data_IF_614640281283
#
_entry.id   IF_614640281283
#
_cell.length_a   1.000
_cell.length_b   1.000
_cell.length_c   1.000
_cell.angle_alpha   90.00
_cell.angle_beta   90.00
_cell.angle_gamma   90.00
#
_symmetry.space_group_name_H-M   'P 1'
#
loop_
_entity.id
_entity.type
_entity.pdbx_description
1 polymer ?
#
# COMPACT_ATOMS: atom_id res chain seq x y z
N UNK A 1 13.95 24.14 21.98
CA UNK A 1 14.37 23.59 20.63
C UNK A 1 15.47 23.88 20.22
N UNK A 2 16.82 23.41 20.29
CA UNK A 2 18.03 23.50 20.56
C UNK A 2 18.62 23.59 18.68
N UNK A 3 18.43 24.62 18.10
CA UNK A 3 18.83 25.12 16.67
C UNK A 3 19.83 24.98 17.07
N UNK A 4 21.19 24.51 15.72
CA UNK A 4 22.58 24.79 16.00
C UNK A 4 23.25 23.40 16.62
N UNK A 5 22.96 22.32 17.27
CA UNK A 5 23.17 21.40 17.35
C UNK A 5 23.45 20.47 16.44
N UNK A 6 24.59 19.91 15.66
CA UNK A 6 24.99 18.78 15.60
C UNK A 6 24.86 17.36 16.21
N UNK A 7 24.25 16.59 15.58
CA UNK A 7 24.34 15.34 16.09
C UNK A 7 26.00 14.44 16.41
N UNK A 8 26.62 14.01 17.33
CA UNK A 8 27.67 13.53 17.05
C UNK A 8 27.62 12.47 17.66
N UNK A 9 28.29 10.86 17.23
CA UNK A 9 28.33 9.78 18.20
C UNK A 9 29.75 9.74 18.19
N UNK A 10 30.80 10.05 19.57
CA UNK A 10 31.82 9.82 20.21
C UNK A 10 33.09 10.54 18.69
N UNK A 11 32.74 10.99 17.39
CA UNK A 11 33.60 11.08 16.69
C UNK A 11 34.65 12.73 17.10
N UNK A 12 35.58 12.83 17.06
CA UNK A 12 36.58 13.93 16.91
C UNK A 12 36.34 14.32 15.14
N UNK A 13 35.37 15.52 15.15
CA UNK A 13 35.13 15.95 13.64
C UNK A 13 33.84 17.38 13.13
N UNK A 14 33.48 17.20 12.19
CA UNK A 14 32.70 18.10 11.58
C UNK A 14 31.48 17.35 11.98
N UNK A 15 30.42 17.76 12.67
CA UNK A 15 29.30 17.02 13.10
C UNK A 15 28.53 16.28 11.37
N UNK A 16 28.28 15.01 11.26
CA UNK A 16 27.64 13.85 10.48
C UNK A 16 26.25 14.34 9.81
N UNK A 17 25.28 15.23 11.19
CA UNK A 17 23.83 15.48 10.79
C UNK A 17 24.17 17.14 11.48
N UNK A 18 23.93 18.32 11.05
CA UNK A 18 23.84 19.59 11.44
C UNK A 18 22.50 19.98 10.70
N UNK A 19 22.32 21.23 11.73
CA UNK A 19 21.05 22.06 11.09
C UNK A 19 21.58 23.52 10.76
N UNK A 20 21.64 23.81 9.54
CA UNK A 20 21.81 25.00 9.56
C UNK A 20 21.58 26.18 9.96
N UNK A 21 21.45 27.56 10.12
CA UNK A 21 20.65 28.70 10.81
C UNK A 21 19.30 29.20 9.68
N UNK A 22 18.26 29.15 10.51
CA UNK A 22 17.04 28.77 9.82
C UNK A 22 16.02 27.51 9.62
N UNK A 23 17.12 26.54 9.72
CA UNK A 23 16.24 25.14 9.23
C UNK A 23 16.09 24.49 7.98
N UNK A 24 16.47 25.50 7.15
CA UNK A 24 16.18 25.19 5.81
C UNK A 24 17.18 24.25 5.23
N UNK A 25 18.18 24.04 5.23
CA UNK A 25 19.19 23.27 5.19
C UNK A 25 19.54 22.54 5.86
N UNK A 26 19.96 20.98 6.01
CA UNK A 26 20.73 19.95 6.71
C UNK A 26 21.55 19.40 5.95
N UNK A 27 22.52 19.92 6.85
CA UNK A 27 24.12 19.15 6.85
C UNK A 27 24.23 17.64 6.90
N UNK A 28 24.89 16.57 5.84
CA UNK A 28 24.88 15.31 6.33
C UNK A 28 25.58 15.07 5.78
N UNK A 29 27.06 14.35 6.68
CA UNK A 29 27.98 13.50 6.46
C UNK A 29 28.92 14.83 5.31
N UNK A 30 28.91 16.08 5.17
CA UNK A 30 29.14 16.98 4.38
C UNK A 30 28.63 17.29 3.22
N UNK A 31 27.65 16.76 2.57
CA UNK A 31 26.85 17.28 1.58
C UNK A 31 25.46 18.07 2.32
N UNK A 32 24.70 18.90 1.12
CA UNK A 32 24.32 20.27 1.69
C UNK A 32 22.58 19.54 1.00
N UNK A 33 21.81 18.90 2.25
CA UNK A 33 20.25 18.81 2.06
C UNK A 33 19.34 19.99 1.90
N UNK A 34 18.29 20.59 0.86
CA UNK A 34 17.20 21.38 1.29
C UNK A 34 16.41 20.66 1.73
N UNK A 35 15.79 21.10 2.35
CA UNK A 35 14.49 20.71 2.89
C UNK A 35 13.55 20.49 2.03
N UNK A 36 13.48 21.52 1.05
CA UNK A 36 12.74 22.02 0.30
C UNK A 36 12.81 20.83 -0.86
N UNK A 37 13.73 20.15 -0.95
CA UNK A 37 13.97 18.75 -2.00
C UNK A 37 13.29 17.46 -1.42
N UNK A 38 13.94 17.24 -0.31
CA UNK A 38 13.53 16.54 0.45
C UNK A 38 11.39 16.23 0.89
N UNK A 39 11.47 17.20 0.88
CA UNK A 39 9.80 17.59 0.76
C UNK A 39 8.95 17.08 -0.39
N UNK A 40 10.08 17.89 -1.84
CA UNK A 40 9.32 17.56 -2.88
C UNK A 40 9.72 15.41 -3.33
N UNK A 41 10.34 15.14 -3.01
CA UNK A 41 10.67 13.88 -2.94
C UNK A 41 9.90 13.03 -2.53
N UNK A 42 9.48 13.42 -1.13
CA UNK A 42 8.25 12.61 -0.17
C UNK A 42 7.04 12.96 -0.74
N UNK A 43 6.16 14.11 -1.46
CA UNK A 43 5.23 13.97 -2.01
C UNK A 43 5.28 13.47 -3.34
N UNK A 44 6.80 13.30 -4.58
CA UNK A 44 6.77 12.67 -5.47
C UNK A 44 6.50 10.99 -5.36
N UNK A 45 6.88 10.42 -3.84
CA UNK A 45 6.86 9.04 -3.68
C UNK A 45 5.35 8.99 -3.40
N UNK A 46 4.67 9.68 -2.67
CA UNK A 46 3.44 9.52 -2.25
C UNK A 46 2.77 9.45 -4.09
N UNK A 47 2.91 10.47 -4.54
CA UNK A 47 2.58 10.50 -5.98
C UNK A 47 2.43 9.61 -6.98
N UNK A 48 3.39 8.74 -6.65
CA UNK A 48 4.14 7.43 -7.67
C UNK A 48 3.14 6.72 -6.63
N UNK A 49 3.24 6.28 -5.41
CA UNK A 49 2.67 5.32 -5.04
C UNK A 49 0.51 5.19 -5.11
N UNK A 50 0.30 6.85 -5.59
CA UNK A 50 -1.34 6.73 -5.85
C UNK A 50 -1.37 6.44 -7.28
N UNK A 51 -0.45 6.62 -8.41
CA UNK A 51 -0.25 6.22 -9.91
C UNK A 51 -0.34 4.79 -9.69
N UNK A 52 0.29 3.91 -9.54
CA UNK A 52 0.63 2.90 -9.04
C UNK A 52 -0.52 1.83 -8.48
N UNK A 53 -1.30 2.76 -7.66
CA UNK A 53 -2.55 2.17 -6.65
C UNK A 53 -3.81 2.15 -7.74
N UNK A 54 -3.99 3.49 -8.39
CA UNK A 54 -4.84 3.33 -9.77
C UNK A 54 -4.73 2.86 -11.00
N UNK A 55 -3.53 2.24 -11.24
CA UNK A 55 -3.18 0.90 -12.11
C UNK A 55 -4.00 -0.28 -11.81
N UNK A 56 -3.71 -0.58 -10.61
CA UNK A 56 -4.10 -2.10 -9.94
C UNK A 56 -5.57 -1.83 -9.47
N UNK A 57 -6.04 -0.51 -9.59
CA UNK A 57 -7.64 -0.61 -9.53
C UNK A 57 -8.41 0.13 -10.62
N UNK A 58 -7.65 -0.28 -12.07
CA UNK A 58 -8.35 -0.36 -13.09
C UNK A 58 -8.94 1.46 -13.23
N UNK A 59 -7.89 2.21 -12.89
CA UNK A 59 -8.32 3.70 -12.96
C UNK A 59 -9.32 4.23 -12.02
N UNK A 60 -10.00 3.56 -10.86
CA UNK A 60 -11.23 4.08 -10.34
C UNK A 60 -10.39 4.80 -8.75
N UNK A 61 -9.55 5.14 -8.73
CA UNK A 61 -9.13 5.07 -7.17
C UNK A 61 -9.54 6.84 -6.82
N UNK A 62 -9.62 7.53 -7.98
CA UNK A 62 -10.46 8.56 -8.15
C UNK A 62 -11.76 8.51 -7.26
N UNK A 63 -12.50 7.45 -8.10
CA UNK A 63 -13.47 7.36 -7.02
C UNK A 63 -14.04 6.69 -5.87
N UNK A 64 -12.99 5.86 -5.27
CA UNK A 64 -12.50 5.01 -4.40
C UNK A 64 -12.15 5.77 -3.08
N UNK A 65 -11.22 6.80 -3.62
CA UNK A 65 -10.29 7.48 -2.70
C UNK A 65 -11.27 8.13 -1.52
N UNK A 66 -12.46 8.87 -1.78
CA UNK A 66 -13.88 9.44 -0.60
C UNK A 66 -14.43 8.36 -0.39
N UNK A 67 -14.54 7.32 -0.62
CA UNK A 67 -15.20 6.77 0.12
C UNK A 67 -14.84 6.10 1.54
N UNK A 68 -13.62 5.73 1.15
CA UNK A 68 -12.91 5.75 2.46
C UNK A 68 -12.29 6.79 3.62
N UNK A 69 -13.39 6.58 4.37
CA UNK A 69 -13.70 7.86 5.47
C UNK A 69 -12.51 7.26 6.88
N UNK A 70 -11.55 7.29 7.10
CA UNK A 70 -11.15 7.07 7.70
C UNK A 70 -11.35 7.18 9.43
N UNK A 71 -12.06 8.29 9.47
CA UNK A 71 -12.59 8.50 11.09
C UNK A 71 -13.73 7.38 11.44
N UNK A 72 -14.44 6.53 10.53
CA UNK A 72 -15.07 5.98 10.75
C UNK A 72 -14.55 4.10 11.17
N UNK A 73 -12.97 4.23 10.40
CA UNK A 73 -12.57 2.70 10.71
C UNK A 73 -12.75 2.59 12.20
N UNK A 74 -12.90 1.46 12.63
CA UNK A 74 -12.63 1.23 14.04
C UNK A 74 -11.16 0.09 13.82
N UNK A 75 -10.20 1.18 14.53
CA UNK A 75 -8.80 -0.12 14.81
C UNK A 75 -8.66 -0.17 16.14
N UNK A 76 -8.71 -1.39 16.67
CA UNK A 76 -8.49 -1.31 18.30
C UNK A 76 -7.50 -2.77 18.42
N UNK A 77 -6.16 -2.55 18.83
CA UNK A 77 -5.48 -2.88 19.47
C UNK A 77 -5.27 -3.56 20.67
N UNK A 78 -5.95 -3.18 21.47
CA UNK A 78 -6.69 -3.73 22.98
C UNK A 78 -7.39 -4.99 23.02
N UNK A 79 -7.83 -5.29 21.84
CA UNK A 79 -8.66 -6.43 21.39
C UNK A 79 -8.32 -7.49 19.78
N UNK A 80 -7.78 -7.14 19.60
CA UNK A 80 -7.24 -7.99 18.45
C UNK A 80 -5.89 -8.70 18.61
N UNK A 81 -6.65 -10.16 18.38
CA UNK A 81 -5.68 -11.05 18.48
C UNK A 81 -4.49 -12.05 17.08
N UNK A 82 -3.70 -12.19 16.83
CA UNK A 82 -3.03 -12.64 16.40
C UNK A 82 -3.67 -13.42 14.69
N UNK A 83 -3.65 -12.30 13.87
CA UNK A 83 -4.40 -12.12 12.34
C UNK A 83 -5.60 -11.38 12.43
N UNK A 84 -6.00 -10.65 13.29
CA UNK A 84 -6.84 -9.46 13.54
C UNK A 84 -6.16 -7.84 12.77
N UNK A 85 -6.86 -7.03 12.30
CA UNK A 85 -6.44 -5.89 12.08
C UNK A 85 -7.51 -5.36 12.16
N UNK A 86 -7.82 -3.70 11.35
CA UNK A 86 -8.84 -3.23 11.10
C UNK A 86 -10.00 -3.76 9.66
N UNK A 87 -9.18 -4.50 8.93
CA UNK A 87 -9.69 -4.72 7.89
C UNK A 87 -10.54 -6.30 7.99
N UNK A 88 -10.55 -6.80 9.27
CA UNK A 88 -10.88 -8.16 9.93
C UNK A 88 -12.12 -7.92 11.29
N UNK A 89 -12.19 -6.29 11.58
CA UNK A 89 -13.38 -5.94 11.78
C UNK A 89 -14.96 -5.99 11.73
N UNK A 90 -15.75 -6.24 12.27
CA UNK A 90 -17.02 -6.50 11.64
C UNK A 90 -17.97 -5.55 11.64
N UNK A 91 -17.63 -4.17 12.27
CA UNK A 91 -17.58 -2.72 12.26
C UNK A 91 -17.09 -1.67 10.68
N UNK A 92 -16.46 -2.73 10.13
CA UNK A 92 -15.49 -2.24 9.30
C UNK A 92 -15.98 -2.69 7.70
N UNK A 93 -17.38 -3.73 8.16
CA UNK A 93 -17.83 -4.28 7.01
C UNK A 93 -17.95 -3.75 5.71
N UNK A 94 -18.21 -2.16 5.88
CA UNK A 94 -18.74 -1.60 4.52
C UNK A 94 -16.91 -1.30 3.78
N UNK A 95 -16.21 -1.25 4.19
CA UNK A 95 -15.23 -1.70 3.32
C UNK A 95 -15.01 -2.70 2.40
N UNK A 96 -15.71 -3.72 2.78
CA UNK A 96 -15.78 -5.05 2.22
C UNK A 96 -14.48 -6.21 1.60
N UNK A 97 -13.63 -5.69 2.54
CA UNK A 97 -12.31 -6.32 2.73
C UNK A 97 -12.75 -7.75 2.47
N UNK A 98 -11.62 -8.57 1.29
CA UNK A 98 -11.53 -9.54 0.85
C UNK A 98 -10.89 -9.09 -0.70
N UNK A 99 -11.03 -10.61 -1.02
CA UNK A 99 -11.08 -10.64 -2.64
C UNK A 99 -12.42 -10.47 -3.58
N UNK A 100 -13.20 -9.76 -3.09
CA UNK A 100 -14.63 -9.45 -3.82
C UNK A 100 -14.17 -8.29 -4.65
N UNK A 101 -14.10 -6.97 -3.63
CA UNK A 101 -13.76 -5.48 -4.50
C UNK A 101 -12.57 -5.69 -5.57
N UNK A 102 -11.65 -6.66 -5.60
CA UNK A 102 -10.71 -6.63 -6.62
C UNK A 102 -11.18 -7.54 -7.87
N UNK A 103 -11.86 -8.58 -7.11
CA UNK A 103 -12.43 -9.16 -8.21
C UNK A 103 -13.40 -8.64 -9.37
N UNK A 104 -14.10 -7.90 -8.83
CA UNK A 104 -15.27 -7.10 -9.44
C UNK A 104 -14.05 -5.77 -10.12
N UNK A 105 -13.57 -5.53 -9.89
CA UNK A 105 -12.69 -3.84 -10.42
C UNK A 105 -11.87 -3.98 -11.41
N UNK A 106 -10.75 -5.83 -11.38
CA UNK A 106 -10.12 -6.23 -12.05
C UNK A 106 -10.51 -7.34 -12.65
N UNK A 107 -11.15 -8.47 -12.21
CA UNK A 107 -11.37 -9.79 -12.48
C UNK A 107 -11.76 -9.71 -14.16
N UNK A 108 -12.59 -9.05 -14.72
CA UNK A 108 -12.65 -9.09 -16.10
C UNK A 108 -11.64 -8.54 -17.15
N UNK A 109 -10.60 -7.99 -16.44
CA UNK A 109 -9.30 -8.27 -17.26
C UNK A 109 -8.26 -8.98 -16.59
N UNK A 110 -8.18 -9.97 -15.78
CA UNK A 110 -7.30 -11.17 -15.25
C UNK A 110 -7.72 -11.93 -15.82
N UNK A 111 -9.09 -12.56 -15.69
CA UNK A 111 -9.59 -13.74 -15.99
C UNK A 111 -10.66 -13.50 -17.69
N UNK A 112 -10.91 -15.07 -17.88
CA UNK A 112 -11.51 -14.82 -19.15
C UNK A 112 -13.08 -15.82 -18.76
N UNK A 113 -14.56 -15.63 -19.01
CA UNK A 113 -15.26 -16.74 -18.76
C UNK A 113 -15.27 -17.42 -20.07
N UNK A 114 -15.50 -18.77 -19.43
CA UNK A 114 -15.66 -19.82 -20.19
C UNK A 114 -16.92 -20.43 -19.52
N UNK A 115 -17.90 -20.88 -20.89
CA UNK A 115 -18.86 -21.68 -20.50
C UNK A 115 -18.40 -23.42 -21.25
N UNK A 116 -18.98 -23.94 -20.13
CA UNK A 116 -18.39 -25.34 -20.57
C UNK A 116 -19.73 -25.55 -21.03
N UNK A 117 -19.80 -27.34 -21.36
CA UNK A 117 -21.28 -27.75 -21.91
C UNK A 117 -22.03 -28.06 -21.76
N UNK A 118 -21.55 -28.09 -19.80
CA UNK A 118 -23.44 -28.05 -18.85
C UNK A 118 -23.57 -26.30 -18.52
N UNK A 119 -23.59 -25.71 -19.30
CA UNK A 119 -23.82 -23.81 -18.70
C UNK A 119 -23.07 -23.90 -17.79
N UNK A 120 -22.22 -24.13 -17.08
CA UNK A 120 -21.40 -23.83 -15.75
C UNK A 120 -20.46 -22.71 -16.62
N UNK A 121 -20.20 -22.17 -15.12
CA UNK A 121 -19.22 -20.88 -16.33
C UNK A 121 -17.71 -21.37 -15.36
N UNK A 122 -16.69 -21.04 -16.27
CA UNK A 122 -15.55 -21.68 -15.37
C UNK A 122 -14.62 -20.28 -15.99
N UNK A 123 -13.70 -20.17 -14.77
CA UNK A 123 -12.75 -19.00 -15.26
C UNK A 123 -11.52 -18.97 -16.06
N UNK A 124 -10.88 -19.09 -16.64
CA UNK A 124 -9.27 -19.21 -17.58
C UNK A 124 -8.50 -18.08 -17.13
N UNK A 125 -7.06 -18.33 -16.50
CA UNK A 125 -6.28 -17.06 -16.22
C UNK A 125 -5.84 -15.91 -17.22
N UNK A 126 -5.83 -15.36 -17.56
CA UNK A 126 -5.04 -14.61 -18.44
C UNK A 126 -4.03 -14.73 -18.07
N UNK A 127 -2.34 -15.75 -18.19
CA UNK A 127 -1.28 -15.62 -17.59
C UNK A 127 -0.78 -14.40 -17.51
N UNK A 128 -0.59 -13.30 -19.24
CA UNK A 128 0.32 -12.03 -19.07
C UNK A 128 -0.24 -11.12 -18.10
N UNK A 129 -1.92 -10.97 -18.42
CA UNK A 129 -2.43 -10.05 -16.84
C UNK A 129 -2.08 -9.98 -15.72
N UNK A 130 -1.91 -11.42 -15.92
CA UNK A 130 -1.96 -11.18 -14.45
C UNK A 130 -0.60 -11.51 -13.89
N UNK A 131 0.38 -11.95 -14.94
CA UNK A 131 1.96 -11.92 -14.44
C UNK A 131 2.42 -10.14 -14.16
N UNK A 132 1.83 -9.35 -15.36
CA UNK A 132 1.79 -7.43 -15.69
C UNK A 132 1.28 -7.01 -13.98
N UNK A 133 -0.07 -7.51 -13.98
CA UNK A 133 -0.41 -7.71 -12.62
C UNK A 133 0.16 -7.35 -11.89
N UNK A 134 0.90 -8.76 -11.08
CA UNK A 134 1.98 -9.14 -9.88
C UNK A 134 3.19 -8.27 -9.91
N UNK A 135 3.66 -7.77 -11.26
CA UNK A 135 4.90 -7.27 -11.26
C UNK A 135 4.41 -5.67 -10.94
N UNK A 136 3.23 -4.88 -11.19
CA UNK A 136 3.17 -3.65 -10.85
C UNK A 136 2.74 -3.69 -9.50
N UNK A 137 1.86 -4.68 -8.58
CA UNK A 137 1.70 -4.68 -7.40
C UNK A 137 3.26 -4.69 -6.49
N UNK A 138 4.34 -5.64 -7.07
CA UNK A 138 5.37 -5.37 -6.15
C UNK A 138 6.12 -3.64 -6.52
N UNK A 139 6.12 -3.18 -7.30
CA UNK A 139 6.42 -2.13 -7.85
C UNK A 139 5.59 -0.94 -6.68
N UNK A 140 4.89 -1.47 -6.88
CA UNK A 140 3.60 -0.37 -5.82
C UNK A 140 4.13 -0.95 -4.10
N UNK A 141 4.22 -2.20 -4.15
CA UNK A 141 4.60 -2.27 -2.83
C UNK A 141 6.18 -1.48 -2.21
N UNK A 142 6.92 -1.68 -2.85
CA UNK A 142 8.68 -0.71 -2.94
C UNK A 142 7.91 1.02 -2.70
N UNK A 143 7.30 1.23 -3.22
CA UNK A 143 6.75 2.51 -3.39
C UNK A 143 6.60 3.14 -2.30
N UNK A 144 5.44 2.49 -2.14
CA UNK A 144 5.03 2.59 -0.38
C UNK A 144 5.35 2.32 0.67
N UNK A 145 6.42 1.26 0.78
CA UNK A 145 6.88 1.48 1.39
C UNK A 145 8.06 2.45 1.96
N UNK A 146 8.52 3.01 1.09
CA UNK A 146 9.60 4.51 1.32
C UNK A 146 8.49 5.16 1.80
N UNK A 147 7.37 5.81 1.20
CA UNK A 147 6.19 6.36 1.56
C UNK A 147 5.35 6.52 2.97
N UNK A 148 5.70 5.17 2.98
CA UNK A 148 5.51 4.80 4.90
C UNK A 148 6.75 5.32 5.78
N UNK A 149 7.91 5.09 5.52
CA UNK A 149 9.48 5.20 5.97
C UNK A 149 9.41 6.59 6.03
N UNK A 150 9.19 7.55 5.17
CA UNK A 150 9.23 8.97 4.94
C UNK A 150 8.64 9.39 6.40
N UNK A 151 7.00 8.92 6.26
CA UNK A 151 5.91 9.54 7.12
C UNK A 151 5.95 9.24 8.69
N UNK A 152 6.55 7.43 8.74
CA UNK A 152 6.14 6.43 9.79
C UNK A 152 7.11 6.64 10.79
N UNK A 153 7.66 8.27 11.41
CA UNK A 153 9.00 8.37 12.01
C UNK A 153 8.27 8.48 13.81
N UNK A 154 6.99 7.44 14.02
CA UNK A 154 6.65 7.56 15.20
C UNK A 154 5.63 6.53 15.97
N UNK A 155 5.62 5.12 16.04
CA UNK A 155 4.97 4.63 17.09
C UNK A 155 3.84 3.93 16.55
N UNK A 156 3.87 2.91 16.61
CA UNK A 156 2.37 1.57 16.45
C UNK A 156 0.96 1.85 15.98
N UNK A 157 0.51 3.50 15.48
CA UNK A 157 -0.61 3.39 14.97
C UNK A 157 -0.28 3.95 13.58
N UNK A 158 -0.17 2.96 12.76
CA UNK A 158 -0.04 3.25 10.99
C UNK A 158 -0.68 4.11 10.58
N UNK A 159 -2.00 4.11 11.07
CA UNK A 159 -2.82 5.28 10.15
C UNK A 159 -3.67 6.54 10.43
N UNK A 160 -2.85 6.51 12.04
CA UNK A 160 -3.77 8.27 12.37
C UNK A 160 -2.78 8.95 12.41
N UNK A 161 -0.96 8.80 11.48
CA UNK A 161 -0.11 9.55 11.75
C UNK A 161 0.56 10.13 10.07
N UNK A 162 0.37 9.04 9.08
CA UNK A 162 0.61 9.51 8.02
C UNK A 162 -0.70 10.31 7.55
N UNK A 163 0.04 11.10 6.44
CA UNK A 163 -0.83 12.45 5.40
C UNK A 163 -2.14 10.90 5.12
N UNK A 164 -3.25 11.81 4.67
CA UNK A 164 -4.45 10.89 5.17
C UNK A 164 -4.84 10.41 3.79
N UNK A 165 -3.81 10.84 2.66
CA UNK A 165 -3.59 10.44 1.12
C UNK A 165 -3.20 8.49 1.37
N UNK A 166 -1.96 8.74 2.11
CA UNK A 166 -0.74 7.43 2.45
C UNK A 166 -2.06 6.45 3.37
N UNK A 167 -2.64 7.48 4.81
CA UNK A 167 -3.89 6.31 4.80
C UNK A 167 -4.55 5.99 4.21
N UNK A 168 -5.05 6.35 2.98
CA UNK A 168 -6.03 5.90 2.37
C UNK A 168 -5.65 4.92 1.37
N UNK A 169 -4.47 5.18 0.72
CA UNK A 169 -3.34 3.81 0.18
C UNK A 169 -3.49 2.72 1.03
N UNK A 170 -2.60 3.10 2.45
CA UNK A 170 -2.79 1.74 2.87
C UNK A 170 -3.98 0.97 3.28
N UNK A 171 -5.13 1.68 3.77
CA UNK A 171 -6.46 1.00 3.74
C UNK A 171 -6.33 0.05 2.67
N UNK A 172 -6.33 0.38 1.38
CA UNK A 172 -6.89 -0.44 0.12
C UNK A 172 -6.14 -1.47 0.20
N UNK A 173 -4.77 -0.95 0.25
CA UNK A 173 -3.47 -2.19 0.42
C UNK A 173 -4.10 -3.44 1.18
N UNK A 174 -4.14 -3.30 2.30
CA UNK A 174 -4.49 -4.01 3.80
C UNK A 174 -5.76 -4.85 3.24
N UNK A 175 -6.79 -3.95 2.91
CA UNK A 175 -8.15 -4.71 2.80
C UNK A 175 -8.68 -5.89 1.88
N UNK A 176 -7.82 -5.10 0.70
CA UNK A 176 -7.91 -5.60 -0.97
C UNK A 176 -7.02 -6.45 -1.62
N UNK A 177 -5.80 -5.46 -1.71
CA UNK A 177 -4.51 -5.87 -2.58
C UNK A 177 -3.53 -7.01 -1.96
N UNK A 178 -3.65 -6.99 -0.35
CA UNK A 178 -2.87 -8.21 0.37
C UNK A 178 -3.91 -9.87 -0.09
N UNK A 179 -4.94 -9.55 0.42
CA UNK A 179 -5.74 -10.71 -0.01
C UNK A 179 -6.15 -11.02 -1.12
N UNK A 180 -5.88 -10.10 -2.37
CA UNK A 180 -6.07 -10.65 -3.70
C UNK A 180 -4.92 -11.09 -4.21
N UNK A 181 -3.99 -10.70 -3.77
CA UNK A 181 -2.38 -11.30 -3.83
C UNK A 181 -2.49 -12.63 -3.66
N UNK A 182 -2.67 -13.23 -2.33
CA UNK A 182 -2.40 -14.17 -1.61
C UNK A 182 -3.27 -15.39 -2.76
N UNK A 183 -4.83 -14.72 -3.18
CA UNK A 183 -5.42 -15.56 -4.29
C UNK A 183 -5.30 -15.89 -5.66
N UNK A 184 -4.27 -14.84 -5.85
CA UNK A 184 -3.47 -15.23 -7.26
C UNK A 184 -2.16 -16.03 -7.13
N UNK A 185 -1.42 -15.95 -6.12
CA UNK A 185 -0.22 -16.49 -5.82
C UNK A 185 -0.88 -18.02 -5.84
N UNK A 186 -1.82 -18.41 -5.14
CA UNK A 186 -2.57 -19.78 -4.95
C UNK A 186 -3.14 -20.44 -6.18
N UNK A 187 -3.10 -19.33 -7.38
CA UNK A 187 -3.94 -19.97 -8.64
C UNK A 187 -3.25 -20.10 -9.25
N UNK A 188 -1.91 -18.87 -9.27
CA UNK A 188 -0.66 -18.96 -10.12
C UNK A 188 0.16 -20.44 -9.49
N UNK A 189 0.26 -21.02 -8.34
CA UNK A 189 0.98 -22.18 -7.81
C UNK A 189 -0.03 -23.49 -7.98
N UNK A 190 -1.57 -23.48 -8.77
CA UNK A 190 -2.19 -24.75 -8.46
C UNK A 190 -2.59 -24.49 -9.73
N UNK A 191 -1.97 -23.85 -10.69
CA UNK A 191 -2.10 -24.06 -12.20
C UNK A 191 -1.40 -25.15 -12.57
N UNK A 192 0.06 -25.55 -12.06
CA UNK A 192 0.63 -27.08 -12.02
C UNK A 192 -0.53 -27.87 -12.12
N UNK A 193 -1.42 -28.07 -11.34
CA UNK A 193 -2.44 -29.03 -11.50
C UNK A 193 -3.94 -28.66 -11.01
N UNK A 194 -4.95 -28.33 -12.20
CA UNK A 194 -5.93 -29.00 -12.15
C UNK A 194 -6.62 -27.15 -11.74
N UNK A 195 -7.97 -27.26 -12.78
CA UNK A 195 -8.93 -25.94 -12.19
C UNK A 195 -9.17 -25.90 -11.20
N UNK A 196 -9.53 -24.09 -10.89
CA UNK A 196 -10.32 -23.90 -9.92
C UNK A 196 -11.74 -23.65 -9.59
N UNK A 197 -13.21 -24.50 -8.76
CA UNK A 197 -13.81 -24.05 -8.37
C UNK A 197 -13.99 -22.56 -7.30
N UNK A 198 -14.58 -21.57 -7.80
CA UNK A 198 -14.95 -21.36 -7.03
C UNK A 198 -15.97 -21.99 -5.43
N UNK A 199 -15.82 -21.91 -4.31
CA UNK A 199 -16.62 -22.00 -3.22
C UNK A 199 -17.42 -20.83 -2.91
N UNK A 200 -18.95 -21.21 -2.91
CA UNK A 200 -19.74 -19.78 -2.45
C UNK A 200 -19.88 -19.40 -1.41
#
# INVERSE_FOLDING_TARGET
MSYGRGFRRHELGTPRLAWEQGGTVLNFEGERIWISDLQQAAVAIVDEAETLLNGLLAGTWAQIRPTIVLGDIIDSLVYEGPGRSFATNSKNRWLQAGVGKMAELVGPRLFRAVKTEGGRTTYKCRRQAVEEFILHLKRFKSTMLAAVHIWGGKGRRVVRWLPEDVSRIMVVYVAWLVPFEQVLHRLSGAVGHGGFEPAV
#
